data_IF_085798325191
#
_entry.id   IF_085798325191
#
_cell.length_a   1.000
_cell.length_b   1.000
_cell.length_c   1.000
_cell.angle_alpha   90.00
_cell.angle_beta   90.00
_cell.angle_gamma   90.00
#
_symmetry.space_group_name_H-M   'P 1'
#
loop_
_entity.id
_entity.type
_entity.pdbx_description
1 polymer ?
#
# COMPACT_ATOMS: atom_id res chain seq x y z
N UNK A 1 17.63 17.39 12.14
CA UNK A 1 18.28 17.35 10.78
C UNK A 1 19.22 15.66 10.53
N UNK A 2 19.45 14.97 12.21
CA UNK A 2 19.91 13.71 11.67
C UNK A 2 19.13 12.46 10.67
N UNK A 3 17.66 12.94 10.88
CA UNK A 3 16.92 11.78 10.12
C UNK A 3 16.49 12.10 8.74
N UNK A 4 17.11 13.21 8.23
CA UNK A 4 16.77 13.94 6.86
C UNK A 4 17.42 13.12 5.94
N UNK A 5 17.67 12.67 4.66
CA UNK A 5 18.79 12.57 3.76
C UNK A 5 19.73 13.68 3.77
N UNK A 6 20.54 12.84 3.57
CA UNK A 6 22.02 13.95 3.10
C UNK A 6 21.83 13.86 1.82
N UNK A 7 23.24 15.31 1.31
CA UNK A 7 23.37 15.53 -0.14
C UNK A 7 22.86 16.84 -0.73
N UNK A 8 23.29 16.90 -1.68
CA UNK A 8 22.73 18.06 -2.15
C UNK A 8 21.20 18.02 -3.24
N UNK A 9 20.57 16.73 -2.75
CA UNK A 9 19.42 16.75 -3.22
C UNK A 9 18.07 16.42 -2.00
N UNK A 10 18.42 16.81 -0.83
CA UNK A 10 18.09 16.37 0.77
C UNK A 10 16.93 17.28 0.29
N UNK A 11 16.03 16.83 0.64
CA UNK A 11 14.52 17.99 1.20
C UNK A 11 14.88 18.51 2.56
N UNK A 12 15.54 18.22 3.33
CA UNK A 12 16.22 19.12 4.49
C UNK A 12 17.09 20.08 3.92
N UNK A 13 16.36 21.31 4.14
CA UNK A 13 17.18 22.33 3.66
C UNK A 13 18.56 22.48 4.97
N UNK A 14 18.38 22.17 5.90
CA UNK A 14 19.91 21.90 6.95
C UNK A 14 20.98 20.92 5.84
N UNK A 15 20.71 20.04 5.82
CA UNK A 15 21.52 18.75 5.40
C UNK A 15 21.97 19.21 4.13
N UNK A 16 21.27 19.80 3.09
CA UNK A 16 21.18 20.12 1.84
C UNK A 16 22.42 21.90 1.71
N UNK A 17 22.43 22.22 2.48
CA UNK A 17 22.99 23.82 2.79
C UNK A 17 24.67 22.93 3.30
N UNK A 18 24.95 22.28 4.09
CA UNK A 18 25.73 21.49 4.25
C UNK A 18 26.67 20.70 3.12
N UNK A 19 25.58 19.87 2.62
CA UNK A 19 26.05 19.40 1.35
C UNK A 19 26.97 20.06 0.01
N UNK A 20 26.40 21.50 0.68
CA UNK A 20 26.48 22.55 -0.74
C UNK A 20 27.87 23.38 -0.21
N UNK A 21 28.27 22.99 0.77
CA UNK A 21 29.75 24.09 1.26
C UNK A 21 29.07 25.09 2.23
N UNK A 22 27.31 24.96 2.08
CA UNK A 22 26.94 26.44 2.78
C UNK A 22 26.34 26.32 4.35
N UNK A 23 26.57 27.90 5.04
CA UNK A 23 26.45 27.82 6.51
C UNK A 23 24.43 27.69 6.44
N UNK A 24 23.46 26.80 7.20
CA UNK A 24 22.55 26.46 6.95
C UNK A 24 21.59 27.78 7.65
N UNK A 25 20.70 28.09 7.12
CA UNK A 25 20.03 29.62 7.87
C UNK A 25 19.14 29.02 9.07
N UNK A 26 18.75 29.76 9.77
CA UNK A 26 17.31 29.35 10.58
C UNK A 26 16.41 28.79 10.09
N UNK A 27 15.60 27.93 11.54
CA UNK A 27 14.56 27.49 11.04
C UNK A 27 13.28 28.43 10.25
N UNK A 28 13.40 29.61 10.90
CA UNK A 28 12.11 30.59 11.34
C UNK A 28 11.64 31.29 9.78
N UNK A 29 12.89 31.15 8.62
CA UNK A 29 13.31 31.61 7.41
C UNK A 29 12.50 30.31 6.51
N UNK A 30 13.41 29.09 7.06
CA UNK A 30 13.26 28.33 6.07
C UNK A 30 12.07 27.09 5.68
N UNK A 31 11.75 26.73 7.07
CA UNK A 31 10.22 26.27 7.07
C UNK A 31 9.43 27.47 6.35
N UNK A 32 9.11 27.49 5.21
CA UNK A 32 7.50 27.45 4.74
C UNK A 32 6.21 27.60 5.46
N UNK A 33 5.76 25.94 6.52
CA UNK A 33 4.83 26.33 6.83
C UNK A 33 5.48 24.98 8.47
N UNK A 34 5.55 26.27 9.22
CA UNK A 34 5.84 25.41 10.61
C UNK A 34 4.13 24.66 11.39
N UNK A 35 4.39 23.60 11.56
CA UNK A 35 3.56 23.06 12.75
C UNK A 35 3.16 24.13 13.89
N UNK A 36 2.27 24.78 14.35
CA UNK A 36 1.61 25.13 15.49
C UNK A 36 1.12 24.17 16.41
N UNK A 37 1.58 25.21 17.60
CA UNK A 37 1.17 23.60 18.45
C UNK A 37 -0.37 23.33 18.60
N UNK A 38 -1.38 24.35 18.06
CA UNK A 38 -2.83 24.28 17.88
C UNK A 38 -2.98 22.80 16.99
N UNK A 39 -2.03 23.04 15.72
CA UNK A 39 -2.39 21.77 14.98
C UNK A 39 -1.39 20.52 14.96
N UNK A 40 -0.03 20.78 16.17
CA UNK A 40 0.58 19.47 16.63
C UNK A 40 -0.44 18.82 17.62
N UNK A 41 -1.11 19.44 18.07
CA UNK A 41 -2.31 18.68 18.94
C UNK A 41 -3.22 17.70 18.59
N UNK A 42 -3.61 18.12 16.80
CA UNK A 42 -4.45 17.58 16.17
C UNK A 42 -3.32 16.48 15.71
N UNK A 43 -2.78 16.77 14.92
CA UNK A 43 -1.66 15.99 14.03
C UNK A 43 -1.11 14.55 14.86
N UNK A 44 -0.65 15.10 16.34
CA UNK A 44 0.25 13.77 16.76
C UNK A 44 -0.22 12.78 17.49
N UNK A 45 -1.97 12.72 17.37
CA UNK A 45 -2.77 11.40 17.81
C UNK A 45 -2.84 10.77 16.76
N UNK A 46 -2.84 11.58 15.13
CA UNK A 46 -2.97 10.56 13.95
C UNK A 46 -1.84 9.70 14.01
N UNK A 47 -0.59 10.40 14.18
CA UNK A 47 0.78 10.42 13.70
C UNK A 47 1.26 9.01 14.26
N UNK A 48 0.83 9.12 15.32
CA UNK A 48 0.82 7.99 16.56
C UNK A 48 -0.03 6.86 16.37
N UNK A 49 -1.03 6.89 16.01
CA UNK A 49 -1.69 5.60 16.01
C UNK A 49 -1.39 4.92 14.53
N UNK A 50 -0.81 5.92 13.39
CA UNK A 50 -0.54 5.44 11.91
C UNK A 50 1.04 4.69 12.22
N UNK A 51 1.39 5.10 13.74
CA UNK A 51 3.13 4.61 13.97
C UNK A 51 3.06 2.91 14.65
N UNK A 52 1.60 2.85 15.30
CA UNK A 52 1.74 1.67 16.25
C UNK A 52 2.15 0.24 15.77
N UNK A 53 2.67 -0.12 16.55
CA UNK A 53 3.31 -1.69 16.05
C UNK A 53 2.04 -2.43 15.85
N UNK A 54 1.26 -2.36 16.58
CA UNK A 54 -0.07 -3.35 15.83
C UNK A 54 -0.69 -3.32 14.57
N UNK A 55 -1.25 -2.20 14.03
CA UNK A 55 -0.82 -1.31 12.69
C UNK A 55 0.09 -1.89 11.43
N UNK A 56 1.67 -2.02 11.88
CA UNK A 56 2.48 -2.23 11.05
C UNK A 56 2.33 -3.85 11.20
N UNK A 57 2.27 -4.92 12.25
CA UNK A 57 1.83 -6.12 12.40
C UNK A 57 0.69 -6.43 11.57
N UNK A 58 -0.17 -5.76 11.72
CA UNK A 58 -1.36 -6.14 10.51
C UNK A 58 -0.57 -5.59 9.05
N UNK A 59 -0.20 -4.82 8.74
CA UNK A 59 0.43 -4.48 7.37
C UNK A 59 1.76 -5.98 6.90
N UNK A 60 2.48 -5.81 7.50
CA UNK A 60 3.39 -7.22 7.66
C UNK A 60 2.88 -8.54 6.78
N UNK A 61 1.47 -9.08 6.80
CA UNK A 61 0.91 -10.09 6.44
C UNK A 61 0.75 -9.82 5.16
N UNK A 62 1.01 -8.59 4.65
CA UNK A 62 0.23 -7.74 2.83
C UNK A 62 -0.99 -8.40 2.72
N UNK A 63 -1.76 -8.65 3.98
CA UNK A 63 -3.43 -8.82 3.83
C UNK A 63 -4.02 -7.70 3.49
N UNK A 64 -4.71 -7.49 2.43
CA UNK A 64 -5.75 -6.45 1.54
C UNK A 64 -6.57 -5.55 2.86
N UNK A 65 -6.24 -4.52 2.88
CA UNK A 65 -7.67 -3.60 4.13
C UNK A 65 -9.06 -3.92 3.29
N UNK A 66 -9.57 -4.61 2.31
CA UNK A 66 -10.49 -5.10 2.29
C UNK A 66 -10.71 -6.39 1.29
N UNK A 67 -10.40 -7.41 2.02
CA UNK A 67 -10.49 -8.56 1.21
C UNK A 67 -11.85 -8.78 -0.07
N UNK A 68 -12.76 -8.08 0.68
CA UNK A 68 -14.18 -8.69 0.19
C UNK A 68 -14.12 -7.75 -1.49
N UNK A 69 -13.54 -6.62 -1.41
CA UNK A 69 -13.04 -5.45 -2.74
C UNK A 69 -12.18 -6.80 -3.35
N UNK A 70 -11.01 -7.28 -2.68
CA UNK A 70 -10.16 -7.63 -3.47
C UNK A 70 -10.46 -8.64 -4.31
N UNK A 71 -11.15 -10.01 -3.35
CA UNK A 71 -11.96 -11.02 -4.07
C UNK A 71 -12.91 -10.36 -5.38
N UNK A 72 -13.76 -9.37 -5.27
CA UNK A 72 -14.73 -9.49 -6.10
C UNK A 72 -14.19 -8.45 -7.50
N UNK A 73 -12.99 -7.32 -6.92
CA UNK A 73 -11.97 -7.50 -8.37
C UNK A 73 -12.04 -8.40 -9.25
N UNK A 74 -10.67 -9.70 -8.16
CA UNK A 74 -10.45 -10.95 -9.45
C UNK A 74 -11.54 -11.55 -9.76
N UNK A 75 -12.75 -11.80 -9.08
CA UNK A 75 -14.27 -12.55 -9.86
C UNK A 75 -14.19 -11.69 -10.83
N UNK A 76 -14.79 -10.29 -11.19
CA UNK A 76 -14.64 -9.67 -12.25
C UNK A 76 -13.55 -9.67 -13.14
N UNK A 77 -12.46 -10.06 -13.46
CA UNK A 77 -11.23 -10.08 -14.03
C UNK A 77 -12.12 -11.53 -14.56
N UNK A 78 -12.43 -12.49 -13.78
CA UNK A 78 -12.74 -13.57 -14.56
C UNK A 78 -13.74 -13.84 -15.71
N UNK A 79 -14.88 -13.00 -15.12
CA UNK A 79 -15.99 -13.06 -15.87
C UNK A 79 -16.80 -11.34 -15.87
N UNK A 80 -17.47 -11.06 -16.98
CA UNK A 80 -17.60 -10.07 -17.31
C UNK A 80 -19.26 -9.56 -16.27
N UNK A 81 -18.58 -8.31 -15.66
CA UNK A 81 -20.05 -7.96 -14.64
C UNK A 81 -21.15 -6.99 -15.70
N UNK A 82 -20.87 -6.97 -16.95
CA UNK A 82 -21.52 -5.81 -17.62
C UNK A 82 -22.55 -6.95 -18.89
N UNK A 83 -22.01 -7.91 -19.25
CA UNK A 83 -22.56 -8.50 -19.98
C UNK A 83 -23.01 -9.52 -19.74
N UNK A 84 -23.86 -10.36 -20.20
CA UNK A 84 -24.97 -11.53 -19.32
C UNK A 84 -24.28 -12.69 -19.71
N UNK A 85 -24.01 -13.49 -18.52
CA UNK A 85 -22.91 -14.72 -18.90
C UNK A 85 -23.64 -15.77 -18.19
N UNK A 86 -23.72 -17.33 -18.26
CA UNK A 86 -24.68 -18.07 -17.94
C UNK A 86 -24.20 -18.09 -16.08
N UNK A 87 -25.30 -18.71 -15.06
CA UNK A 87 -24.91 -18.99 -13.85
C UNK A 87 -23.59 -19.97 -14.10
N UNK A 88 -23.61 -21.05 -14.53
CA UNK A 88 -22.42 -22.01 -14.52
C UNK A 88 -21.10 -21.27 -14.44
N UNK A 89 -20.68 -20.07 -15.73
CA UNK A 89 -20.13 -19.68 -15.97
C UNK A 89 -19.48 -18.39 -14.80
N UNK A 90 -20.42 -17.91 -13.66
CA UNK A 90 -20.03 -17.29 -12.85
C UNK A 90 -19.49 -18.00 -11.86
N UNK A 91 -20.77 -19.35 -11.81
CA UNK A 91 -19.44 -20.28 -10.84
C UNK A 91 -18.20 -20.67 -10.72
N UNK A 92 -17.94 -20.84 -12.29
CA UNK A 92 -16.90 -21.09 -12.70
C UNK A 92 -15.79 -20.39 -12.44
N UNK A 93 -16.32 -18.87 -12.40
CA UNK A 93 -15.43 -17.63 -11.82
C UNK A 93 -15.17 -17.37 -10.92
N UNK A 94 -15.91 -17.59 -10.07
CA UNK A 94 -15.65 -17.44 -8.34
C UNK A 94 -15.16 -18.47 -7.92
N UNK A 95 -15.11 -19.83 -8.42
CA UNK A 95 -14.33 -20.75 -7.99
C UNK A 95 -12.80 -20.85 -8.51
N UNK A 96 -12.42 -19.68 -9.69
CA UNK A 96 -11.09 -19.66 -10.03
C UNK A 96 -10.37 -18.69 -9.15
N UNK A 97 -11.20 -17.86 -9.25
CA UNK A 97 -10.97 -16.48 -8.09
C UNK A 97 -10.80 -16.69 -6.59
N UNK A 98 -11.80 -17.62 -5.98
CA UNK A 98 -11.47 -18.32 -4.76
C UNK A 98 -10.04 -18.96 -4.83
N UNK A 99 -9.51 -19.76 -5.78
CA UNK A 99 -8.27 -20.77 -6.09
C UNK A 99 -7.09 -19.79 -6.02
N UNK A 100 -7.16 -18.99 -6.81
CA UNK A 100 -6.14 -18.13 -6.80
C UNK A 100 -5.58 -16.87 -5.42
N UNK A 101 -7.48 -16.47 -5.10
CA UNK A 101 -6.93 -15.66 -3.80
C UNK A 101 -6.22 -16.56 -2.84
N UNK A 102 -6.63 -17.54 -2.64
CA UNK A 102 -6.37 -17.99 -1.47
C UNK A 102 -4.94 -18.57 -1.61
N UNK A 103 -4.30 -19.24 -3.03
CA UNK A 103 -3.14 -20.09 -3.05
C UNK A 103 -1.99 -19.71 -3.91
N UNK A 104 -2.50 -18.45 -5.21
CA UNK A 104 -2.08 -17.98 -6.03
C UNK A 104 -2.17 -18.41 -7.25
N UNK A 105 -0.87 -18.72 -8.04
CA UNK A 105 -1.24 -19.42 -9.53
C UNK A 105 -1.13 -21.37 -9.12
N UNK A 106 -0.57 -21.36 -7.59
CA UNK A 106 -0.47 -23.31 -7.54
C UNK A 106 -2.38 -23.71 -7.96
N UNK A 107 -2.96 -22.88 -7.44
CA UNK A 107 -4.46 -23.68 -8.05
C UNK A 107 -4.47 -23.84 -8.80
N UNK A 108 -4.61 -22.79 -10.10
CA UNK A 108 -4.72 -23.17 -11.18
C UNK A 108 -3.93 -23.62 -11.88
N UNK A 109 -2.40 -23.71 -11.37
CA UNK A 109 -1.76 -24.95 -12.44
C UNK A 109 -2.39 -26.73 -11.79
N UNK A 110 -2.80 -26.61 -10.30
CA UNK A 110 -3.47 -28.09 -10.19
C UNK A 110 -4.72 -28.20 -10.65
N UNK A 111 -5.66 -27.30 -11.04
CA UNK A 111 -6.83 -27.13 -11.85
C UNK A 111 -6.57 -27.89 -13.30
N UNK A 112 -5.50 -27.19 -14.09
CA UNK A 112 -4.52 -27.15 -15.13
C UNK A 112 -3.83 -29.30 -15.30
N UNK A 113 -3.18 -29.61 -14.30
CA UNK A 113 -3.05 -30.71 -13.72
C UNK A 113 -4.36 -31.74 -14.26
N UNK A 114 -5.02 -31.25 -13.48
CA UNK A 114 -6.15 -32.55 -12.89
C UNK A 114 -6.63 -32.58 -14.98
N UNK A 115 -6.88 -31.66 -15.15
CA UNK A 115 -7.76 -31.64 -16.48
C UNK A 115 -7.41 -31.70 -17.81
N UNK A 116 -5.82 -32.46 -17.80
CA UNK A 116 -4.62 -33.20 -18.25
C UNK A 116 -3.95 -32.19 -19.48
N UNK A 117 -4.07 -30.85 -19.18
CA UNK A 117 -3.58 -29.71 -19.88
C UNK A 117 -2.13 -29.47 -19.46
N UNK A 118 -1.80 -31.06 -18.95
CA UNK A 118 0.07 -30.50 -18.93
C UNK A 118 0.90 -31.15 -19.23
#
# INVERSE_FOLDING_TARGET
HYKCPTGTNSWCFYNRALANGETPGPHKENLKTPITETVLKHIAPVYQRLASFELLNRCSKCLTQNSNESLNGLIWTKCSKVRNVSKRAVETAVAAAIGEYNFGNTAITTVMATAGMT
#
